data_IF_319421268446
#
_entry.id   IF_319421268446
#
_cell.length_a   1.000
_cell.length_b   1.000
_cell.length_c   1.000
_cell.angle_alpha   90.00
_cell.angle_beta   90.00
_cell.angle_gamma   90.00
#
_symmetry.space_group_name_H-M   'P 1'
#
loop_
_entity.id
_entity.type
_entity.pdbx_description
1 polymer ?
#
# COMPACT_ATOMS: atom_id res chain seq x y z
N UNK A 1 3.91 0.72 41.91
CA UNK A 1 4.51 -0.71 41.02
C UNK A 1 3.18 -0.56 39.73
N UNK A 2 3.60 -1.39 38.71
CA UNK A 2 2.71 -1.20 37.41
C UNK A 2 2.68 -0.29 36.68
N UNK A 3 3.73 0.58 35.92
CA UNK A 3 3.30 1.07 35.05
C UNK A 3 4.28 0.83 33.62
N UNK A 4 3.97 0.58 32.71
CA UNK A 4 4.93 0.18 31.07
C UNK A 4 6.29 -0.65 31.60
N UNK A 5 6.55 -1.14 32.73
CA UNK A 5 7.68 -2.04 32.85
C UNK A 5 7.78 -3.50 32.62
N UNK A 6 7.03 -3.80 31.39
CA UNK A 6 7.50 -5.11 30.67
C UNK A 6 7.12 -4.55 29.21
N UNK A 7 7.76 -3.68 28.21
CA UNK A 7 7.92 -3.05 27.12
C UNK A 7 7.43 -4.35 26.14
N UNK A 8 7.01 -5.38 26.34
CA UNK A 8 8.02 -6.54 26.48
C UNK A 8 8.30 -7.20 24.85
N UNK A 9 9.49 -7.39 24.69
CA UNK A 9 10.82 -6.53 25.24
C UNK A 9 11.40 -6.18 24.13
N UNK A 10 10.86 -4.54 23.09
CA UNK A 10 12.09 -4.04 22.27
C UNK A 10 11.15 -4.67 20.83
N UNK A 11 9.94 -4.98 20.98
CA UNK A 11 9.23 -5.26 19.60
C UNK A 11 9.61 -6.70 18.43
N UNK A 12 10.05 -7.65 18.94
CA UNK A 12 10.22 -8.23 20.29
C UNK A 12 11.33 -8.98 20.41
N UNK A 13 12.12 -9.62 19.05
CA UNK A 13 13.83 -9.37 18.93
C UNK A 13 14.22 -9.02 17.68
N UNK A 14 13.50 -7.53 17.54
CA UNK A 14 13.31 -6.85 16.01
C UNK A 14 14.73 -6.55 15.90
N UNK A 15 15.24 -6.60 14.62
CA UNK A 15 16.42 -5.61 14.08
C UNK A 15 14.86 -4.50 12.92
N UNK A 16 14.49 -4.11 13.90
CA UNK A 16 13.36 -2.72 13.65
C UNK A 16 12.45 -3.03 12.65
N UNK A 17 12.23 -4.29 11.99
CA UNK A 17 11.01 -4.56 10.96
C UNK A 17 11.88 -5.15 9.79
N UNK A 18 12.99 -6.13 10.73
CA UNK A 18 13.93 -6.52 9.62
C UNK A 18 14.75 -6.47 8.12
N UNK A 19 13.63 -6.23 7.41
CA UNK A 19 14.17 -5.91 5.71
C UNK A 19 12.86 -5.71 4.91
N UNK A 20 12.09 -4.53 5.92
CA UNK A 20 11.07 -4.41 4.95
C UNK A 20 11.38 -2.91 4.63
N UNK A 21 11.62 -2.46 3.43
CA UNK A 21 12.04 -1.22 2.86
C UNK A 21 10.89 -0.11 3.16
N UNK A 22 11.06 0.78 4.25
CA UNK A 22 10.82 2.18 3.86
C UNK A 22 11.43 2.57 3.41
N UNK A 23 10.34 3.51 2.18
CA UNK A 23 10.33 4.40 1.47
C UNK A 23 10.88 5.87 1.63
N UNK A 24 11.34 6.08 3.03
CA UNK A 24 11.86 7.11 3.65
C UNK A 24 12.74 7.01 4.88
N UNK A 25 13.96 7.63 5.30
CA UNK A 25 14.73 7.05 6.28
C UNK A 25 14.42 7.31 7.82
N UNK A 26 13.06 7.48 7.75
CA UNK A 26 12.10 8.07 8.96
C UNK A 26 11.25 6.55 9.21
N UNK A 27 10.80 5.92 10.17
CA UNK A 27 10.53 4.43 10.70
C UNK A 27 9.19 5.34 12.14
N UNK A 28 7.76 5.29 11.87
CA UNK A 28 7.32 5.20 13.12
C UNK A 28 7.44 4.41 14.76
N UNK A 29 7.96 5.36 15.42
CA UNK A 29 8.20 4.59 16.77
C UNK A 29 7.18 4.11 17.38
N UNK A 30 7.19 2.43 17.35
CA UNK A 30 5.65 1.54 17.91
C UNK A 30 5.32 2.05 19.14
N UNK A 31 5.62 3.20 19.71
CA UNK A 31 5.54 3.88 21.58
C UNK A 31 4.63 4.57 21.18
N UNK A 32 4.66 5.37 19.97
CA UNK A 32 3.94 6.83 19.83
C UNK A 32 2.55 7.17 19.40
N UNK A 33 1.88 6.24 18.44
CA UNK A 33 1.21 6.58 16.85
C UNK A 33 0.07 7.91 17.58
N UNK A 34 -0.24 7.88 18.75
CA UNK A 34 -1.05 9.53 18.70
C UNK A 34 -0.27 10.41 19.37
N UNK A 35 1.00 10.42 19.52
CA UNK A 35 1.50 11.48 18.99
C UNK A 35 1.96 12.30 17.59
N UNK A 36 1.61 11.21 16.54
CA UNK A 36 2.11 11.47 15.09
C UNK A 36 1.11 11.74 14.40
N UNK A 37 -0.24 11.50 15.20
CA UNK A 37 -1.50 11.85 13.66
C UNK A 37 -2.82 11.92 14.96
N UNK A 38 -2.53 13.79 15.21
CA UNK A 38 -3.34 14.41 16.01
C UNK A 38 -4.67 14.34 15.10
N UNK A 39 -4.67 14.11 14.00
CA UNK A 39 -6.10 14.32 13.25
C UNK A 39 -6.96 13.16 13.63
N UNK A 40 -8.17 13.50 13.67
CA UNK A 40 -9.50 12.36 14.25
C UNK A 40 -9.60 11.01 13.22
N UNK A 41 -9.86 11.73 12.19
CA UNK A 41 -10.11 10.23 11.18
C UNK A 41 -8.96 9.66 10.86
N UNK A 42 -7.76 9.89 11.69
CA UNK A 42 -6.56 8.55 11.59
C UNK A 42 -6.80 7.70 13.20
N UNK A 43 -7.44 8.17 13.75
CA UNK A 43 -7.48 7.68 15.04
C UNK A 43 -8.30 6.06 15.62
N UNK A 44 -9.33 5.96 14.77
CA UNK A 44 -9.53 4.53 14.44
C UNK A 44 -8.52 3.06 14.11
N UNK A 45 -7.67 3.77 12.70
CA UNK A 45 -6.77 2.67 12.60
C UNK A 45 -5.65 2.49 13.86
N UNK A 46 -4.95 4.06 14.18
CA UNK A 46 -4.58 3.60 15.59
C UNK A 46 -4.69 3.27 16.76
N UNK A 47 -6.33 2.94 17.11
CA UNK A 47 -6.62 2.33 17.75
C UNK A 47 -6.83 0.67 18.24
N UNK A 48 -6.99 0.35 16.74
CA UNK A 48 -7.19 -1.24 15.89
C UNK A 48 -5.64 -1.70 15.99
N UNK A 49 -5.12 -0.58 15.50
CA UNK A 49 -3.29 -1.60 15.70
C UNK A 49 -2.48 -1.20 17.00
N UNK A 50 -2.92 -1.01 18.37
CA UNK A 50 -2.32 -1.00 19.74
C UNK A 50 -2.98 -1.94 20.49
N UNK A 51 -4.68 -1.99 20.12
CA UNK A 51 -4.86 -3.20 20.77
C UNK A 51 -4.85 -4.65 19.85
N UNK A 52 -3.32 -4.90 19.27
CA UNK A 52 -3.07 -5.90 18.80
C UNK A 52 -2.38 -6.83 19.66
N UNK A 53 -2.13 -7.55 20.69
CA UNK A 53 -1.81 -8.13 21.67
C UNK A 53 -0.74 -8.89 21.08
N UNK A 54 -1.49 -9.90 20.11
CA UNK A 54 -0.46 -10.83 19.78
C UNK A 54 0.19 -10.92 18.51
N UNK A 55 1.48 -10.56 18.25
CA UNK A 55 2.17 -10.49 17.40
C UNK A 55 4.02 -10.82 17.51
N UNK A 56 4.62 -12.32 16.86
CA UNK A 56 6.01 -12.31 17.52
C UNK A 56 6.64 -11.99 15.42
N UNK A 57 6.88 -10.89 15.28
CA UNK A 57 7.98 -11.08 13.95
C UNK A 57 9.23 -11.82 14.33
N UNK A 58 9.76 -12.70 13.93
CA UNK A 58 11.17 -13.64 13.82
C UNK A 58 11.45 -13.49 12.38
N UNK A 59 12.96 -13.45 12.64
CA UNK A 59 13.87 -13.01 11.64
C UNK A 59 14.74 -14.39 11.37
N UNK A 60 14.70 -15.57 10.67
CA UNK A 60 16.09 -16.31 10.46
C UNK A 60 17.00 -15.45 9.88
N UNK A 61 18.52 -16.36 9.54
CA UNK A 61 19.72 -15.73 9.21
C UNK A 61 19.52 -16.27 7.45
N UNK A 62 18.81 -17.07 7.23
CA UNK A 62 18.38 -17.56 6.02
C UNK A 62 17.68 -16.76 4.75
N UNK A 63 18.07 -15.69 4.51
CA UNK A 63 17.73 -14.76 3.39
C UNK A 63 16.00 -14.23 4.00
N UNK A 64 15.84 -13.04 4.20
CA UNK A 64 15.27 -12.10 3.81
C UNK A 64 13.71 -12.32 5.19
N UNK A 65 13.91 -12.50 6.12
CA UNK A 65 12.82 -12.50 7.12
C UNK A 65 11.68 -12.90 6.91
N UNK A 66 11.03 -13.48 7.42
CA UNK A 66 9.36 -14.01 6.90
C UNK A 66 8.72 -13.51 8.12
N UNK A 67 8.07 -13.07 7.86
CA UNK A 67 7.11 -12.45 9.23
C UNK A 67 6.00 -13.73 8.99
N UNK A 68 5.52 -14.06 10.99
CA UNK A 68 4.71 -14.76 11.29
C UNK A 68 3.86 -14.02 12.12
N UNK A 69 2.69 -14.38 11.65
CA UNK A 69 1.47 -14.10 13.26
C UNK A 69 1.09 -15.72 14.32
N UNK A 70 1.32 -15.30 15.24
CA UNK A 70 1.37 -16.49 16.47
C UNK A 70 0.12 -16.94 16.33
N UNK A 71 -1.54 -16.00 16.36
CA UNK A 71 -2.98 -16.42 16.93
C UNK A 71 -4.17 -17.00 15.78
N UNK A 72 -3.46 -17.40 14.57
CA UNK A 72 -4.41 -18.13 13.85
C UNK A 72 -4.57 -19.46 14.11
N UNK A 73 -3.59 -20.38 14.66
CA UNK A 73 -3.64 -21.80 14.94
C UNK A 73 -4.65 -22.22 15.92
N UNK A 74 -4.74 -21.26 16.60
CA UNK A 74 -6.09 -22.21 17.71
C UNK A 74 -7.56 -22.46 17.06
N UNK A 75 -7.64 -22.23 15.71
CA UNK A 75 -9.42 -22.40 15.25
C UNK A 75 -9.44 -23.61 14.35
N UNK A 76 -8.06 -24.48 14.32
CA UNK A 76 -8.30 -25.94 13.76
C UNK A 76 -7.70 -26.71 14.94
N UNK A 77 -9.15 -27.80 15.11
CA UNK A 77 -8.71 -28.95 15.90
C UNK A 77 -7.76 -29.90 15.85
N UNK A 78 -7.08 -29.83 16.46
CA UNK A 78 -5.85 -30.89 16.70
C UNK A 78 -4.49 -30.46 17.35
N UNK A 79 -5.17 -31.52 18.84
CA UNK A 79 -4.20 -30.99 19.61
C UNK A 79 -2.89 -32.01 19.94
N UNK A 80 -2.27 -31.94 19.00
CA UNK A 80 -0.94 -32.95 18.85
C UNK A 80 0.15 -32.47 19.33
N UNK A 81 0.91 -32.92 20.39
CA UNK A 81 2.55 -32.69 20.62
C UNK A 81 3.06 -30.66 20.62
N UNK A 82 2.59 -29.70 21.63
CA UNK A 82 3.24 -29.21 22.08
C UNK A 82 5.40 -28.74 21.77
N UNK A 83 5.66 -29.82 21.31
CA UNK A 83 7.04 -29.83 20.39
C UNK A 83 7.10 -29.73 18.96
N UNK A 84 6.45 -29.16 18.51
CA UNK A 84 6.33 -28.55 16.96
C UNK A 84 7.68 -27.01 16.90
N UNK A 85 8.98 -27.33 17.47
CA UNK A 85 9.76 -26.74 17.40
C UNK A 85 10.13 -26.58 16.20
N UNK A 86 9.78 -25.69 15.27
CA UNK A 86 10.63 -26.25 13.71
C UNK A 86 12.25 -25.88 13.75
N UNK A 87 12.63 -27.14 14.04
CA UNK A 87 14.23 -27.22 13.84
C UNK A 87 14.53 -27.21 12.27
N UNK A 88 14.98 -26.01 11.92
CA UNK A 88 16.32 -25.84 10.93
C UNK A 88 16.68 -26.65 11.09
N UNK A 89 16.98 -27.75 11.20
CA UNK A 89 18.14 -28.62 11.50
C UNK A 89 18.01 -29.42 10.36
N UNK A 90 19.49 -29.26 9.74
CA UNK A 90 19.77 -29.51 8.05
C UNK A 90 20.14 -30.96 8.10
N UNK A 91 18.96 -31.57 7.56
CA UNK A 91 18.84 -32.90 7.49
C UNK A 91 18.62 -32.89 5.85
N UNK A 92 19.32 -33.31 4.91
CA UNK A 92 18.78 -33.14 3.28
C UNK A 92 17.77 -34.04 2.93
N UNK A 93 16.87 -33.71 2.84
CA UNK A 93 15.46 -34.21 1.69
C UNK A 93 14.83 -32.90 1.21
N UNK A 94 14.91 -33.12 -0.25
CA UNK A 94 14.14 -31.83 -1.16
C UNK A 94 12.50 -32.08 -0.89
N UNK A 95 11.73 -31.14 -0.59
CA UNK A 95 10.76 -30.28 -0.29
C UNK A 95 10.70 -29.27 0.25
N UNK A 96 11.22 -28.26 -0.57
CA UNK A 96 11.08 -26.91 -0.32
C UNK A 96 9.55 -26.45 0.34
N UNK A 97 8.87 -26.24 1.22
CA UNK A 97 7.72 -26.14 1.48
C UNK A 97 7.75 -24.49 1.27
N UNK A 98 6.91 -24.07 0.25
CA UNK A 98 6.93 -22.50 -0.13
C UNK A 98 5.97 -22.15 0.88
N UNK A 99 7.28 -20.95 1.86
CA UNK A 99 6.80 -20.31 2.76
C UNK A 99 5.69 -19.01 1.96
N UNK A 100 4.56 -19.36 2.70
CA UNK A 100 2.95 -18.10 2.33
C UNK A 100 3.14 -17.26 3.01
N UNK A 101 2.68 -16.24 2.92
CA UNK A 101 2.34 -14.82 3.12
C UNK A 101 0.73 -14.94 3.83
N UNK A 102 0.52 -14.95 4.80
CA UNK A 102 -1.20 -14.99 5.46
C UNK A 102 -1.80 -14.06 4.67
N UNK A 103 -2.70 -13.84 4.83
CA UNK A 103 -4.14 -12.46 4.20
C UNK A 103 -3.51 -11.84 5.90
N UNK A 104 -4.16 -12.30 6.53
CA UNK A 104 -4.01 -11.23 8.29
C UNK A 104 -2.58 -10.57 7.96
N UNK A 105 -1.57 -11.21 8.53
CA UNK A 105 -0.41 -10.42 8.45
C UNK A 105 -0.38 -9.35 6.95
N UNK A 106 -0.35 -9.68 5.55
CA UNK A 106 -0.20 -8.89 4.71
C UNK A 106 -1.45 -7.75 4.79
N UNK A 107 -2.54 -7.85 5.30
CA UNK A 107 -3.12 -6.94 5.91
C UNK A 107 -2.79 -5.48 6.68
N UNK A 108 -2.31 -6.30 8.06
CA UNK A 108 -1.52 -5.52 9.09
C UNK A 108 -0.16 -4.70 8.27
N UNK A 109 0.45 -5.68 7.83
CA UNK A 109 1.78 -5.00 7.22
C UNK A 109 1.00 -3.97 6.23
N UNK A 110 0.02 -3.74 5.66
CA UNK A 110 -0.50 -2.48 4.95
C UNK A 110 -1.25 -1.61 5.59
N UNK A 111 -1.68 -1.76 6.83
CA UNK A 111 -1.98 -1.24 8.48
C UNK A 111 -0.88 0.07 8.18
N UNK A 112 0.29 -0.66 8.46
CA UNK A 112 1.32 -0.05 9.18
C UNK A 112 2.31 0.48 8.22
N UNK A 113 2.30 0.56 7.05
CA UNK A 113 2.38 1.15 5.99
C UNK A 113 1.97 2.34 5.48
N UNK A 114 0.23 2.56 5.69
CA UNK A 114 -0.40 3.61 5.46
C UNK A 114 0.03 4.96 7.27
N UNK A 115 0.42 3.52 8.30
CA UNK A 115 0.85 5.09 9.34
C UNK A 115 2.42 5.41 9.19
N UNK A 116 3.35 4.64 8.28
CA UNK A 116 4.39 5.32 7.80
C UNK A 116 4.34 5.98 7.23
N UNK A 117 3.69 6.58 6.07
CA UNK A 117 2.79 7.18 5.30
C UNK A 117 2.52 8.29 5.70
N UNK A 118 1.60 8.46 6.59
CA UNK A 118 1.11 9.58 6.96
C UNK A 118 2.04 10.29 8.04
N UNK A 119 3.07 9.50 8.86
CA UNK A 119 4.19 10.18 9.26
C UNK A 119 4.83 11.30 8.31
N UNK A 120 5.11 10.19 7.30
CA UNK A 120 6.40 11.09 6.17
C UNK A 120 5.58 12.29 5.69
N UNK A 121 4.09 12.71 5.21
CA UNK A 121 3.35 13.79 4.67
C UNK A 121 2.94 14.58 5.90
N UNK A 122 3.26 14.03 6.92
CA UNK A 122 2.56 15.35 8.18
C UNK A 122 3.72 14.82 9.26
N UNK A 123 5.04 15.54 9.22
CA UNK A 123 6.33 15.06 9.92
C UNK A 123 5.83 16.08 11.19
N UNK A 124 5.87 16.00 12.40
CA UNK A 124 5.53 16.19 13.75
C UNK A 124 6.74 16.66 14.36
N UNK A 125 8.11 15.99 13.91
CA UNK A 125 8.88 16.25 14.74
C UNK A 125 9.29 15.65 15.47
N UNK A 126 8.41 14.73 16.06
CA UNK A 126 8.39 14.14 17.62
C UNK A 126 9.39 12.52 17.25
N UNK A 127 9.22 11.86 16.49
CA UNK A 127 9.09 10.15 16.15
C UNK A 127 9.61 10.05 15.06
N UNK A 128 11.40 10.07 14.92
CA UNK A 128 11.90 9.18 13.65
C UNK A 128 12.88 8.45 14.36
N UNK A 129 12.71 6.97 14.14
CA UNK A 129 13.37 5.61 14.10
C UNK A 129 14.43 6.17 13.14
N UNK A 130 15.68 6.80 13.14
CA UNK A 130 16.87 6.16 11.99
C UNK A 130 16.52 5.06 11.39
N UNK A 131 16.38 5.14 10.05
CA UNK A 131 16.38 3.65 9.21
C UNK A 131 17.53 3.71 8.39
N UNK A 132 18.28 2.34 8.24
CA UNK A 132 19.09 1.66 7.93
C UNK A 132 18.96 1.99 6.03
N UNK A 133 20.24 2.12 5.58
CA UNK A 133 19.98 2.61 4.36
C UNK A 133 20.00 0.81 3.35
N UNK A 134 19.58 0.09 2.97
CA UNK A 134 19.43 -1.01 2.21
C UNK A 134 19.64 -0.40 0.50
N UNK A 135 20.73 -1.10 0.19
CA UNK A 135 20.74 -1.29 -1.34
C UNK A 135 19.95 -2.01 -1.85
N UNK A 136 19.72 -1.25 -3.67
CA UNK A 136 18.74 -2.11 -4.60
C UNK A 136 18.95 -3.52 -4.85
N UNK A 137 18.41 -4.32 -4.91
CA UNK A 137 19.01 -5.64 -5.16
C UNK A 137 18.84 -5.99 -6.62
N UNK A 138 19.62 -6.60 -6.94
CA UNK A 138 19.58 -6.48 -8.77
C UNK A 138 18.66 -8.17 -8.95
N UNK A 139 18.81 -8.81 -8.06
CA UNK A 139 18.15 -10.52 -8.25
C UNK A 139 16.30 -10.20 -8.70
N UNK A 140 15.80 -9.25 -8.77
CA UNK A 140 14.40 -9.33 -9.46
C UNK A 140 13.92 -10.21 -10.03
N UNK A 141 13.81 -11.33 -9.98
CA UNK A 141 13.17 -12.59 -10.98
C UNK A 141 12.06 -12.20 -11.56
N UNK A 142 12.14 -12.50 -12.97
CA UNK A 142 10.81 -12.58 -14.13
C UNK A 142 10.21 -10.74 -14.04
N UNK A 143 10.46 -10.08 -14.97
CA UNK A 143 9.60 -9.12 -15.43
C UNK A 143 8.46 -9.35 -15.21
N UNK A 144 7.42 -8.76 -14.27
CA UNK A 144 5.84 -8.54 -13.83
C UNK A 144 5.50 -7.40 -14.85
N UNK A 145 4.31 -7.42 -14.86
CA UNK A 145 3.25 -6.54 -15.67
C UNK A 145 3.87 -4.92 -15.57
N UNK A 146 4.12 -4.78 -13.89
CA UNK A 146 4.16 -3.63 -13.49
C UNK A 146 5.39 -3.14 -12.97
N UNK A 147 6.75 -4.26 -13.28
CA UNK A 147 8.20 -4.17 -13.56
C UNK A 147 8.59 -3.06 -14.78
N UNK A 148 7.84 -2.52 -15.38
CA UNK A 148 7.72 -1.89 -16.82
C UNK A 148 7.75 -0.28 -16.55
N UNK A 149 7.29 0.18 -15.15
CA UNK A 149 8.11 1.71 -15.20
C UNK A 149 9.50 2.31 -15.45
N UNK A 150 9.48 2.41 -16.88
CA UNK A 150 10.80 3.16 -17.51
C UNK A 150 11.20 4.41 -16.97
N UNK A 151 11.25 5.61 -17.62
CA UNK A 151 11.57 6.71 -17.05
C UNK A 151 9.91 7.01 -16.44
N UNK A 152 10.27 6.87 -14.93
CA UNK A 152 8.89 7.43 -13.85
C UNK A 152 8.45 8.93 -14.16
N UNK A 153 9.95 9.78 -14.87
CA UNK A 153 8.87 11.47 -15.25
C UNK A 153 8.29 11.16 -16.65
N UNK A 154 8.72 10.23 -17.67
CA UNK A 154 7.61 10.40 -18.93
C UNK A 154 5.87 9.45 -17.96
N UNK A 155 6.30 8.39 -17.41
CA UNK A 155 4.88 8.42 -16.62
C UNK A 155 4.14 9.57 -16.12
N UNK A 156 4.75 10.07 -15.31
CA UNK A 156 4.31 11.71 -14.89
C UNK A 156 3.70 12.42 -16.23
N UNK A 157 4.05 12.45 -16.97
CA UNK A 157 4.00 13.16 -18.12
C UNK A 157 2.74 12.70 -18.86
N UNK A 158 2.68 11.81 -19.02
CA UNK A 158 1.53 11.10 -19.92
C UNK A 158 0.50 10.72 -19.20
N UNK A 159 0.51 10.40 -17.63
CA UNK A 159 -0.60 11.10 -17.10
C UNK A 159 -1.36 12.45 -16.84
N UNK A 160 -0.59 13.25 -17.26
CA UNK A 160 -0.75 14.93 -17.26
C UNK A 160 -1.48 14.89 -18.94
N UNK A 161 -1.09 14.44 -19.38
CA UNK A 161 -1.75 14.49 -20.88
C UNK A 161 -3.15 13.57 -20.91
N UNK A 162 -3.04 12.31 -20.00
CA UNK A 162 -3.93 11.60 -19.76
C UNK A 162 -5.35 11.91 -19.15
N UNK A 163 -5.09 12.51 -18.58
CA UNK A 163 -6.37 13.88 -17.36
C UNK A 163 -6.43 15.29 -17.68
N UNK A 164 -5.37 15.56 -18.69
CA UNK A 164 -5.63 17.31 -19.47
C UNK A 164 -7.18 16.80 -20.04
N UNK A 165 -8.05 17.85 -20.22
CA UNK A 165 -9.30 17.83 -20.57
C UNK A 165 -10.05 17.22 -21.97
N UNK A 166 -9.73 16.09 -22.10
CA UNK A 166 -10.32 15.09 -23.13
C UNK A 166 -10.91 14.01 -22.66
N UNK A 167 -10.98 14.06 -21.42
CA UNK A 167 -11.77 13.24 -20.72
C UNK A 167 -13.33 14.47 -19.76
N UNK A 168 -14.32 14.44 -20.68
CA UNK A 168 -15.05 15.43 -20.08
C UNK A 168 -15.50 14.98 -18.93
N UNK A 169 -15.33 16.51 -17.97
CA UNK A 169 -15.49 16.16 -16.62
C UNK A 169 -16.85 15.54 -16.10
N UNK A 170 -17.87 16.21 -16.52
CA UNK A 170 -19.71 16.58 -16.54
C UNK A 170 -19.76 14.45 -16.64
N UNK A 171 -19.08 14.17 -17.45
CA UNK A 171 -19.25 12.64 -17.55
C UNK A 171 -19.35 11.99 -16.15
N UNK A 172 -18.10 12.16 -15.57
CA UNK A 172 -17.80 11.33 -14.07
C UNK A 172 -17.98 12.56 -12.84
N UNK A 173 -18.83 13.45 -12.98
CA UNK A 173 -19.58 14.03 -11.98
C UNK A 173 -20.76 13.69 -11.46
N UNK A 174 -20.87 13.30 -10.29
CA UNK A 174 -21.89 12.31 -9.46
C UNK A 174 -23.36 13.67 -9.90
N UNK A 175 -24.66 12.77 -10.32
CA UNK A 175 -25.84 12.96 -10.89
C UNK A 175 -26.61 13.19 -9.67
N UNK A 176 -26.25 12.46 -8.33
CA UNK A 176 -26.94 11.91 -7.33
C UNK A 176 -26.09 12.53 -6.33
N UNK A 177 -27.11 13.02 -4.98
CA UNK A 177 -26.27 13.59 -3.75
C UNK A 177 -25.88 12.10 -2.93
N UNK A 178 -25.00 11.68 -3.01
CA UNK A 178 -24.47 10.50 -2.62
C UNK A 178 -22.94 10.19 -2.67
N UNK A 179 -22.33 9.91 -2.32
CA UNK A 179 -20.62 9.32 -1.63
C UNK A 179 -19.76 9.43 -3.62
N UNK A 180 -19.41 10.59 -3.85
CA UNK A 180 -18.62 11.12 -4.99
C UNK A 180 -17.31 10.23 -5.49
N UNK A 181 -16.89 9.31 -4.34
CA UNK A 181 -15.89 8.41 -4.85
C UNK A 181 -16.46 7.35 -5.10
N UNK A 182 -17.40 6.73 -4.83
CA UNK A 182 -17.99 5.57 -5.24
C UNK A 182 -18.68 5.00 -6.38
N UNK A 183 -19.34 6.68 -6.51
CA UNK A 183 -20.49 7.50 -7.66
C UNK A 183 -19.77 7.53 -9.03
N UNK A 184 -17.95 8.28 -8.74
CA UNK A 184 -17.05 8.69 -9.93
C UNK A 184 -16.68 7.07 -10.67
N UNK A 185 -15.89 6.11 -9.94
CA UNK A 185 -15.96 4.54 -9.57
C UNK A 185 -16.52 4.10 -10.36
N UNK A 186 -17.29 3.86 -10.12
CA UNK A 186 -18.41 3.04 -11.01
C UNK A 186 -18.47 3.44 -12.34
N UNK A 187 -19.14 4.79 -12.67
CA UNK A 187 -18.34 5.19 -14.21
C UNK A 187 -17.33 5.02 -14.74
N UNK A 188 -16.24 5.40 -14.13
CA UNK A 188 -14.49 5.48 -14.64
C UNK A 188 -14.63 3.53 -14.58
N UNK A 189 -15.32 2.72 -14.21
CA UNK A 189 -15.53 1.55 -14.59
C UNK A 189 -15.59 1.28 -16.17
N UNK A 190 -16.99 2.18 -16.61
CA UNK A 190 -17.46 1.85 -17.76
C UNK A 190 -17.38 2.46 -18.78
N UNK A 191 -16.45 3.51 -18.46
CA UNK A 191 -15.79 4.66 -20.11
C UNK A 191 -14.60 4.50 -20.37
N UNK A 192 -14.06 2.89 -20.78
CA UNK A 192 -12.79 2.83 -21.45
C UNK A 192 -11.93 3.15 -20.59
N UNK A 193 -10.35 2.78 -21.24
CA UNK A 193 -9.28 2.91 -21.28
C UNK A 193 -8.87 4.21 -20.58
N UNK A 194 -9.06 5.49 -20.89
CA UNK A 194 -8.90 6.70 -20.46
C UNK A 194 -8.94 6.40 -19.29
N UNK A 195 -9.60 6.09 -18.22
CA UNK A 195 -10.23 5.93 -17.22
C UNK A 195 -9.06 5.57 -15.92
N UNK A 196 -8.58 4.68 -16.70
CA UNK A 196 -7.45 3.55 -15.96
C UNK A 196 -6.54 4.19 -14.86
N UNK A 197 -6.27 5.55 -15.06
CA UNK A 197 -5.58 6.10 -13.86
C UNK A 197 -6.74 6.58 -12.93
N UNK A 198 -7.73 6.96 -12.77
CA UNK A 198 -8.87 7.37 -12.24
C UNK A 198 -9.49 5.76 -11.62
N UNK A 199 -9.66 4.97 -12.15
CA UNK A 199 -9.80 3.71 -11.83
C UNK A 199 -9.18 3.34 -10.67
N UNK A 200 -8.04 2.92 -10.32
CA UNK A 200 -6.90 2.67 -9.66
C UNK A 200 -6.59 3.93 -8.68
N UNK A 201 -6.69 4.95 -8.80
CA UNK A 201 -6.25 6.28 -7.84
C UNK A 201 -7.67 5.91 -6.87
N UNK A 202 -9.21 5.82 -7.82
CA UNK A 202 -10.38 5.79 -7.09
C UNK A 202 -10.20 4.60 -6.23
N UNK A 203 -9.46 3.19 -6.43
CA UNK A 203 -9.97 1.16 -5.71
C UNK A 203 -8.55 2.17 -5.00
N UNK A 204 -7.54 2.74 -5.10
CA UNK A 204 -6.81 2.59 -4.00
C UNK A 204 -6.92 3.56 -2.33
N UNK A 205 -8.01 4.60 -2.84
CA UNK A 205 -8.28 5.60 -2.26
C UNK A 205 -9.75 5.22 -0.66
N UNK A 206 -10.52 4.10 -1.96
CA UNK A 206 -11.63 3.60 -1.37
C UNK A 206 -11.21 2.21 -0.43
N UNK A 207 -10.15 1.63 -1.06
CA UNK A 207 -9.47 1.13 -0.28
C UNK A 207 -8.83 1.54 1.43
N UNK A 208 -8.36 2.50 1.10
CA UNK A 208 -7.92 2.99 1.84
C UNK A 208 -8.20 3.96 2.85
N UNK A 209 -9.34 4.17 2.59
CA UNK A 209 -10.73 4.80 3.38
C UNK A 209 -11.40 4.02 4.10
N UNK A 210 -11.38 2.80 4.05
CA UNK A 210 -11.47 1.52 4.53
C UNK A 210 -10.78 1.30 6.18
N UNK A 211 -9.13 1.15 5.71
CA UNK A 211 -8.13 1.01 6.46
C UNK A 211 -8.02 1.79 7.39
N UNK A 212 -8.54 3.55 6.84
CA UNK A 212 -8.05 4.70 7.96
C UNK A 212 -9.58 4.33 9.10
N UNK A 213 -10.60 3.95 8.68
CA UNK A 213 -11.86 3.27 9.83
C UNK A 213 -11.15 2.47 10.70
N UNK A 214 -10.40 1.98 10.90
CA UNK A 214 -9.91 0.74 11.64
C UNK A 214 -9.94 -0.36 10.97
N UNK A 215 -10.67 -0.71 9.63
CA UNK A 215 -11.16 -2.16 9.29
C UNK A 215 -9.45 -2.60 8.39
N UNK A 216 -8.46 -2.92 8.94
CA UNK A 216 -7.45 -2.80 7.81
C UNK A 216 -7.22 -4.43 7.22
N UNK A 217 -7.87 -5.59 7.91
CA UNK A 217 -8.59 -6.50 7.46
C UNK A 217 -9.75 -6.44 6.36
N UNK A 218 -10.03 -6.85 5.28
CA UNK A 218 -10.93 -6.14 4.41
C UNK A 218 -11.78 -7.70 4.60
N UNK A 219 -13.08 -7.84 3.84
CA UNK A 219 -14.27 -8.51 3.44
C UNK A 219 -12.91 -10.14 2.47
N UNK A 220 -13.79 -11.24 2.56
CA UNK A 220 -13.39 -12.41 1.78
C UNK A 220 -14.03 -12.03 0.23
N UNK A 221 -15.15 -11.69 -0.09
CA UNK A 221 -15.59 -11.35 -0.87
C UNK A 221 -16.04 -10.07 -1.08
N UNK A 222 -16.18 -9.26 -2.16
CA UNK A 222 -16.23 -7.94 -3.04
C UNK A 222 -17.87 -7.13 -2.39
N UNK A 223 -18.51 -8.49 -3.01
CA UNK A 223 -20.31 -7.92 -2.42
C UNK A 223 -20.15 -7.29 -1.22
N UNK A 224 -19.60 -8.53 -0.55
CA UNK A 224 -19.94 -8.09 1.18
C UNK A 224 -19.31 -7.02 1.79
N UNK A 225 -18.36 -6.15 0.86
CA UNK A 225 -17.63 -5.12 1.31
C UNK A 225 -18.07 -3.94 0.97
N UNK A 226 -19.10 -4.02 -0.70
CA UNK A 226 -19.92 -2.88 -1.08
C UNK A 226 -21.02 -2.82 -0.59
N UNK A 227 -21.62 -3.72 0.01
CA UNK A 227 -23.15 -3.79 0.96
C UNK A 227 -22.38 -3.34 2.27
N UNK A 228 -21.18 -3.15 3.16
CA UNK A 228 -21.12 -2.19 4.02
C UNK A 228 -21.19 -0.54 3.69
N UNK A 229 -21.00 -0.22 1.99
CA UNK A 229 -20.89 1.28 1.92
C UNK A 229 -22.42 1.73 1.41
N UNK A 230 -23.48 0.93 1.71
CA UNK A 230 -24.58 1.27 1.53
C UNK A 230 -25.32 2.11 -0.13
N UNK A 231 -24.21 1.50 -1.03
CA UNK A 231 -24.34 2.47 -2.51
C UNK A 231 -25.85 1.87 -3.12
N UNK A 232 -26.19 2.96 -3.82
CA UNK A 232 -27.22 3.06 -4.81
C UNK A 232 -26.99 1.27 -5.64
N UNK A 233 -27.54 0.44 -5.60
CA UNK A 233 -27.85 -0.36 -7.03
C UNK A 233 -27.45 -0.39 -8.13
N UNK A 234 -27.49 0.37 -8.68
CA UNK A 234 -26.70 0.88 -10.00
C UNK A 234 -25.17 0.74 -9.68
N UNK A 235 -24.69 2.27 -9.02
CA UNK A 235 -23.04 2.07 -8.54
C UNK A 235 -22.76 0.60 -8.35
N UNK A 236 -23.37 -0.20 -7.53
CA UNK A 236 -23.52 -1.14 -6.38
C UNK A 236 -22.87 -2.28 -8.16
N UNK A 237 -23.58 -2.56 -8.88
CA UNK A 237 -23.70 -3.22 -9.76
C UNK A 237 -22.63 -2.81 -10.91
N UNK A 238 -22.14 -1.64 -11.56
CA UNK A 238 -20.85 -1.60 -11.78
C UNK A 238 -19.59 -1.61 -11.99
N UNK A 239 -19.28 -1.81 -9.93
CA UNK A 239 -18.22 -1.81 -9.24
C UNK A 239 -18.12 -3.42 -9.08
N UNK A 240 -19.28 -4.22 -9.23
CA UNK A 240 -19.24 -5.83 -9.02
C UNK A 240 -19.02 -6.24 -10.64
N UNK A 241 -19.51 -5.61 -11.56
CA UNK A 241 -18.97 -6.08 -12.68
C UNK A 241 -17.64 -5.40 -13.29
N UNK A 242 -17.74 -4.30 -13.16
CA UNK A 242 -15.79 -3.89 -13.44
C UNK A 242 -15.14 -4.64 -12.39
N UNK A 243 -14.97 -4.86 -11.38
CA UNK A 243 -14.16 -5.93 -10.63
C UNK A 243 -14.36 -7.05 -10.28
N UNK A 244 -13.53 -7.82 -10.38
CA UNK A 244 -13.72 -9.35 -10.41
C UNK A 244 -13.68 -9.73 -9.42
N UNK A 245 -12.76 -9.19 -8.47
CA UNK A 245 -12.55 -9.74 -7.53
C UNK A 245 -12.09 -8.94 -5.98
N UNK A 246 -12.04 -9.81 -4.55
CA UNK A 246 -11.54 -8.72 -3.58
C UNK A 246 -10.07 -8.39 -3.84
N UNK A 247 -9.27 -9.94 -4.52
CA UNK A 247 -7.46 -9.61 -4.39
C UNK A 247 -7.42 -8.32 -5.39
N UNK A 248 -8.18 -8.42 -6.53
CA UNK A 248 -7.80 -7.31 -7.92
C UNK A 248 -8.03 -6.49 -6.84
N UNK A 249 -9.54 -5.82 -6.54
CA UNK A 249 -9.41 -4.70 -5.87
C UNK A 249 -8.84 -4.00 -5.12
N UNK A 250 -7.78 -5.11 -4.14
CA UNK A 250 -6.94 -4.02 -3.05
C UNK A 250 -5.63 -4.50 -4.06
N UNK A 251 -5.30 -4.68 -4.72
CA UNK A 251 -3.90 -4.51 -5.61
C UNK A 251 -3.56 -2.90 -6.07
N UNK A 252 -4.40 -1.92 -6.89
CA UNK A 252 -4.26 -0.64 -6.54
C UNK A 252 -3.39 0.01 -5.03
N UNK A 253 -3.58 -0.04 -4.25
CA UNK A 253 -2.89 0.32 -2.91
C UNK A 253 -2.16 -0.69 -2.30
N UNK A 254 -2.03 -1.39 -2.66
CA UNK A 254 -0.61 -2.54 -2.40
C UNK A 254 0.60 -2.19 -3.20
N UNK A 255 -0.22 -1.79 -4.33
CA UNK A 255 1.44 -1.47 -5.43
C UNK A 255 1.80 0.09 -4.65
N UNK A 256 1.07 0.74 -4.54
CA UNK A 256 1.64 2.32 -4.15
C UNK A 256 1.95 2.01 -2.25
N UNK A 257 1.62 0.90 -1.53
CA UNK A 257 2.23 0.88 -0.34
C UNK A 257 3.64 0.50 -0.43
N UNK A 258 3.95 -0.72 -1.43
CA UNK A 258 4.66 -1.56 -1.43
C UNK A 258 5.50 -1.37 -2.17
N UNK A 259 5.35 -0.55 -3.43
CA UNK A 259 5.91 -0.15 -4.70
C UNK A 259 6.61 1.29 -4.89
N UNK A 260 5.57 1.50 -5.16
CA UNK A 260 5.65 3.43 -5.50
C UNK A 260 3.95 3.89 -5.72
N UNK A 261 3.67 5.05 -5.15
CA UNK A 261 2.34 5.54 -5.38
C UNK A 261 2.21 5.91 -6.96
N UNK A 262 2.99 6.50 -7.83
CA UNK A 262 3.36 6.16 -8.95
C UNK A 262 2.28 4.89 -9.94
N UNK A 263 2.45 4.04 -9.25
CA UNK A 263 1.90 2.82 -10.12
C UNK A 263 0.19 3.12 -10.27
N UNK A 264 -0.22 4.23 -9.30
CA UNK A 264 -1.65 4.43 -9.71
C UNK A 264 -1.51 5.39 -10.54
N UNK A 265 -0.88 6.01 -11.63
CA UNK A 265 -0.92 6.43 -12.59
C UNK A 265 -0.56 5.68 -13.92
N UNK A 266 -0.35 4.26 -13.59
CA UNK A 266 -0.19 3.63 -15.14
C UNK A 266 -1.39 3.45 -15.76
N UNK A 267 -1.33 3.73 -17.26
CA UNK A 267 -2.67 3.28 -18.25
C UNK A 267 -3.28 2.39 -18.38
N UNK A 268 -3.41 1.33 -17.56
CA UNK A 268 -3.48 0.39 -17.41
C UNK A 268 -4.63 -0.04 -15.78
N UNK A 269 -5.74 -0.50 -16.06
CA UNK A 269 -6.26 -0.94 -15.05
C UNK A 269 -6.02 -2.26 -14.41
N UNK A 270 -5.41 -1.82 -12.95
CA UNK A 270 -4.42 -2.17 -12.17
C UNK A 270 -5.42 -3.49 -11.83
N UNK A 271 -6.82 -3.76 -11.05
CA UNK A 271 -7.52 -4.36 -11.18
C UNK A 271 -7.70 -5.95 -11.81
N UNK A 272 -7.12 -5.51 -13.11
CA UNK A 272 -7.56 -6.61 -14.29
C UNK A 272 -6.39 -7.94 -13.73
N UNK A 273 -5.36 -7.21 -12.87
CA UNK A 273 -4.09 -8.44 -12.99
C UNK A 273 -4.44 -9.16 -11.25
N UNK A 274 -4.11 -10.10 -11.77
CA UNK A 274 -3.86 -11.42 -10.48
C UNK A 274 -2.03 -10.74 -10.39
N UNK A 275 -1.89 -11.04 -8.67
CA UNK A 275 -0.95 -10.62 -8.04
C UNK A 275 -0.52 -11.67 -6.94
N UNK A 276 0.51 -12.09 -6.19
CA UNK A 276 0.89 -12.90 -5.55
C UNK A 276 1.17 -11.70 -3.90
N UNK A 277 1.21 -11.99 -2.73
CA UNK A 277 2.12 -11.45 -1.99
C UNK A 277 3.13 -11.77 -1.55
N UNK A 278 3.74 -12.56 -1.71
CA UNK A 278 5.11 -12.52 -1.32
C UNK A 278 6.05 -12.26 -1.99
N UNK A 279 5.57 -12.65 -3.54
CA UNK A 279 6.24 -11.86 -4.41
C UNK A 279 6.64 -10.23 -4.45
N UNK A 280 4.97 -9.57 -3.95
CA UNK A 280 5.11 -8.21 -3.92
C UNK A 280 6.01 -7.71 -2.45
N UNK A 281 6.03 -8.11 -1.48
CA UNK A 281 7.44 -8.48 -0.28
C UNK A 281 8.07 -8.29 -0.71
N UNK A 282 8.70 -9.47 -1.79
CA UNK A 282 10.40 -9.41 -2.65
C UNK A 282 10.31 -8.46 -3.38
N UNK A 283 9.34 -8.07 -4.26
CA UNK A 283 9.65 -6.61 -5.02
C UNK A 283 10.14 -5.62 -4.00
N UNK A 284 9.26 -5.28 -3.20
CA UNK A 284 9.54 -4.06 -2.45
C UNK A 284 10.82 -4.59 -1.47
N UNK A 285 10.78 -5.58 -0.71
CA UNK A 285 12.45 -5.70 -0.05
C UNK A 285 13.28 -5.44 -1.53
N UNK A 286 13.83 -5.45 -2.84
CA UNK A 286 14.20 -5.74 -3.24
C UNK A 286 14.76 -4.02 -4.05
N UNK A 287 13.79 -3.20 -3.82
CA UNK A 287 13.84 -0.99 -4.18
C UNK A 287 14.55 -0.82 -3.23
N UNK A 288 15.21 -1.20 -1.98
CA UNK A 288 15.65 -0.64 -0.81
C UNK A 288 15.22 0.54 -0.71
N UNK A 289 15.94 2.31 -0.13
CA UNK A 289 15.21 2.76 0.42
C UNK A 289 16.19 4.36 0.12
N UNK A 290 16.74 4.28 -0.89
CA UNK A 290 17.85 5.04 -1.53
C UNK A 290 17.27 6.16 -2.86
N UNK A 291 15.83 6.22 -2.86
CA UNK A 291 15.16 6.67 -3.71
C UNK A 291 15.81 8.34 -3.96
N UNK A 292 15.80 8.73 -5.47
CA UNK A 292 15.99 10.42 -5.19
C UNK A 292 15.25 11.20 -4.77
N UNK A 293 15.81 12.86 -4.47
CA UNK A 293 15.05 13.50 -3.76
C UNK A 293 13.60 13.60 -4.36
N UNK A 294 13.81 14.14 -5.76
CA UNK A 294 12.69 14.72 -6.36
C UNK A 294 11.34 13.44 -6.99
N UNK A 295 11.98 12.10 -6.79
CA UNK A 295 11.22 11.04 -6.78
C UNK A 295 10.48 11.00 -5.36
N UNK A 296 10.92 11.01 -4.05
CA UNK A 296 10.15 11.32 -2.90
C UNK A 296 9.61 12.61 -3.06
N UNK A 297 9.55 13.74 -3.31
CA UNK A 297 8.87 14.36 -3.48
C UNK A 297 7.55 14.43 -4.22
N UNK A 298 7.63 14.50 -5.41
CA UNK A 298 6.37 13.55 -5.97
C UNK A 298 5.55 12.64 -5.69
N UNK A 299 6.00 11.41 -5.10
CA UNK A 299 5.58 10.50 -4.29
C UNK A 299 4.63 11.05 -2.95
N UNK A 300 5.00 12.30 -2.01
CA UNK A 300 4.66 12.87 -1.20
C UNK A 300 3.49 13.59 -1.46
N UNK A 301 3.66 14.43 -2.81
CA UNK A 301 2.02 15.01 -2.67
C UNK A 301 0.96 13.99 -3.89
N UNK A 302 1.49 12.91 -4.09
CA UNK A 302 0.72 12.26 -4.33
C UNK A 302 -0.30 11.29 -3.06
N UNK A 303 0.51 11.19 -2.50
CA UNK A 303 0.10 10.52 -1.36
C UNK A 303 -0.87 11.49 -0.48
N UNK A 304 -0.19 12.94 -0.71
CA UNK A 304 -1.42 13.72 -0.08
C UNK A 304 -2.82 13.92 -0.49
N UNK A 305 -2.78 13.80 -2.32
CA UNK A 305 -3.72 14.17 -2.87
C UNK A 305 -5.14 12.35 -2.72
N UNK A 306 -3.98 11.30 -2.44
CA UNK A 306 -4.61 10.07 -1.97
C UNK A 306 -5.46 9.82 -0.44
N UNK A 307 -4.44 10.95 0.34
CA UNK A 307 -5.68 11.21 1.51
C UNK A 307 -6.72 11.87 1.15
N UNK A 308 -6.20 13.11 0.85
CA UNK A 308 -7.75 14.02 0.38
C UNK A 308 -8.91 13.34 -0.25
N UNK A 309 -8.79 12.40 -1.61
CA UNK A 309 -9.82 11.79 -1.68
C UNK A 309 -10.21 10.44 -0.51
N UNK A 310 -9.37 9.95 0.03
CA UNK A 310 -9.69 8.90 1.09
C UNK A 310 -10.73 9.72 1.95
N UNK A 311 -10.55 10.65 2.81
CA UNK A 311 -10.68 11.23 3.93
C UNK A 311 -12.02 12.37 3.40
N UNK A 312 -12.05 13.30 2.37
CA UNK A 312 -12.71 14.52 2.52
C UNK A 312 -13.58 13.85 1.25
N UNK A 313 -13.46 12.92 0.48
CA UNK A 313 -14.14 12.88 -0.81
C UNK A 313 -13.99 13.35 -1.94
N UNK A 314 -12.91 14.50 -1.92
CA UNK A 314 -12.42 14.74 -3.15
C UNK A 314 -12.51 14.14 -4.43
N UNK A 315 -12.92 14.97 -5.72
CA UNK A 315 -13.37 14.47 -6.63
C UNK A 315 -11.45 14.15 -7.00
N UNK A 316 -11.79 12.93 -7.55
CA UNK A 316 -10.33 12.30 -7.75
C UNK A 316 -9.68 13.15 -9.26
N UNK A 317 -10.45 13.26 -10.52
CA UNK A 317 -9.67 14.02 -11.47
C UNK A 317 -9.63 15.62 -11.13
N UNK A 318 -9.94 16.17 -10.52
CA UNK A 318 -9.70 17.91 -9.82
C UNK A 318 -8.75 18.10 -8.68
N UNK A 319 -8.69 16.79 -8.08
CA UNK A 319 -7.44 16.71 -7.30
C UNK A 319 -5.97 16.11 -7.80
N UNK A 320 -5.87 15.33 -9.39
CA UNK A 320 -5.09 14.95 -10.21
C UNK A 320 -4.30 16.03 -10.80
N UNK A 321 -5.19 17.17 -11.42
CA UNK A 321 -5.35 18.14 -12.39
C UNK A 321 -4.67 19.07 -11.21
N UNK A 322 -5.10 18.96 -9.87
CA UNK A 322 -3.91 19.89 -9.01
C UNK A 322 -2.85 19.24 -8.69
N UNK A 323 -2.40 18.24 -8.35
CA UNK A 323 -1.18 17.25 -8.03
C UNK A 323 0.09 17.72 -9.36
N UNK A 324 -1.14 17.38 -11.17
CA UNK A 324 -0.22 18.09 -12.10
C UNK A 324 0.74 19.60 -11.77
N UNK A 325 0.33 20.43 -11.26
CA UNK A 325 -0.03 21.92 -11.38
C UNK A 325 1.19 22.28 -10.25
N UNK A 326 1.41 21.03 -8.98
CA UNK A 326 2.54 21.55 -7.96
C UNK A 326 3.90 20.71 -8.37
N UNK A 327 3.97 19.62 -9.74
CA UNK A 327 5.25 19.08 -9.79
C UNK A 327 6.26 19.76 -10.35
N UNK A 328 7.12 20.08 -10.20
CA UNK A 328 8.37 20.94 -10.47
C UNK A 328 9.33 20.64 -11.64
N UNK A 329 8.02 20.33 -12.72
CA UNK A 329 8.57 20.28 -14.05
C UNK A 329 10.24 20.49 -14.48
N UNK A 330 10.65 21.00 -14.40
CA UNK A 330 12.38 22.14 -14.48
C UNK A 330 13.14 20.86 -14.06
N UNK A 331 13.17 20.83 -12.68
CA UNK A 331 13.62 19.93 -11.93
C UNK A 331 13.45 18.58 -12.46
N UNK A 332 12.46 17.99 -12.60
CA UNK A 332 12.05 16.78 -13.65
C UNK A 332 13.15 16.08 -14.50
N UNK A 333 13.23 17.67 -15.78
CA UNK A 333 13.87 17.96 -16.37
C UNK A 333 15.35 17.84 -16.67
N UNK A 334 16.08 18.17 -15.64
CA UNK A 334 17.56 18.13 -15.03
C UNK A 334 18.00 16.96 -14.63
N UNK A 335 16.99 15.66 -14.56
CA UNK A 335 17.29 14.80 -13.86
C UNK A 335 17.95 13.47 -14.55
N UNK A 336 19.19 12.70 -14.12
CA UNK A 336 20.01 11.93 -14.85
C UNK A 336 19.15 10.71 -15.50
N UNK A 337 19.67 9.97 -16.21
CA UNK A 337 18.70 8.88 -16.89
C UNK A 337 19.09 7.91 -15.54
N UNK A 338 19.94 7.53 -14.93
CA UNK A 338 19.53 6.73 -13.51
C UNK A 338 18.79 6.75 -12.57
N UNK A 339 18.45 8.39 -12.12
CA UNK A 339 17.86 9.04 -11.56
C UNK A 339 15.91 8.95 -11.73
N UNK A 340 15.62 8.67 -13.49
CA UNK A 340 14.72 8.86 -13.83
C UNK A 340 14.04 7.21 -14.30
N UNK A 341 15.12 6.29 -14.51
CA UNK A 341 14.99 4.71 -14.54
C UNK A 341 14.94 3.92 -12.93
N UNK A 342 15.23 4.92 -11.78
CA UNK A 342 14.94 4.31 -10.73
C UNK A 342 13.69 3.24 -9.99
N UNK A 343 12.99 3.31 -10.77
CA UNK A 343 12.14 2.05 -10.83
C UNK A 343 11.97 0.89 -11.69
N UNK A 344 12.75 0.85 -12.90
CA UNK A 344 13.30 -0.27 -13.87
C UNK A 344 13.60 -1.32 -12.49
N UNK A 345 13.24 -2.24 -12.82
CA UNK A 345 13.61 -3.41 -12.04
C UNK A 345 14.65 -4.77 -12.93
N UNK A 346 15.25 -4.16 -13.26
CA UNK A 346 16.76 -5.19 -13.74
C UNK A 346 17.03 -4.74 -15.20
N UNK A 347 18.13 -4.30 -15.66
CA UNK A 347 18.35 -4.99 -17.08
C UNK A 347 19.25 -6.16 -16.84
#
# INVERSE_FOLDING_TARGET
>A
MDYTKKFSRIRRSSQLLASLPWRTDCAVSPNNFSDILVAPEYQPLIEKLEALEDWEIKSDKATFAMLRVVGDEQGAGQQENLNATILFERQGSESAATASVTPRLFSILSALRVIDVLAWIFPTGKCTTAVPHHRRSQQIGRKRVWANVGDWTDLLRQAKASIAPGVNPASLSPQISGDHLTSSLARALDISAASAILVNIQLAALHLRHVLKGNWDMPTHLADFLSTLQLPTAVHASILSGVRNMQRFRLPLHLALFISPLYLLLPIQLQKYDWDRHSLILTWKAYGNRQPAPLLAAEQELWKILFQISVHDRCAQKTLEGFFSTILWDQLNALSPTERTWLETGV
#
